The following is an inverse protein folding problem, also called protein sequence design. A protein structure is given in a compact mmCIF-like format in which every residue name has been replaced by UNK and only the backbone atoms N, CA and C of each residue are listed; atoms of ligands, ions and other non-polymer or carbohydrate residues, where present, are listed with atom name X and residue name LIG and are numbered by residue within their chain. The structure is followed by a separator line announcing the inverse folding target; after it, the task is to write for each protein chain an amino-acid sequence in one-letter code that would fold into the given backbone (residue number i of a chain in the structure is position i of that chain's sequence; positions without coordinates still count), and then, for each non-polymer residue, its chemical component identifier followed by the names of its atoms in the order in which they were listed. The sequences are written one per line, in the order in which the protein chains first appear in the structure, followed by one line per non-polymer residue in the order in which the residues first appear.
data_IF_653793078184
#
_entry.id   IF_653793078184
#
_cell.length_a   1.000
_cell.length_b   1.000
_cell.length_c   1.000
_cell.angle_alpha   90.00
_cell.angle_beta   90.00
_cell.angle_gamma   90.00
#
_symmetry.space_group_name_H-M   'P 1'
#
loop_
_entity.id
_entity.type
_entity.pdbx_description
1 polymer ?
#
# COMPACT_ATOMS: atom_id res chain seq x y z
N UNK A 1 20.05 -20.19 21.52
CA UNK A 1 19.94 -19.43 20.20
C UNK A 1 18.67 -18.42 20.28
N UNK A 2 19.32 -17.26 19.36
CA UNK A 2 18.38 -16.41 19.33
C UNK A 2 17.41 -17.01 18.42
N UNK A 3 15.82 -16.49 19.25
CA UNK A 3 14.91 -16.61 17.84
C UNK A 3 14.91 -15.63 16.90
N UNK A 4 14.46 -16.52 15.77
CA UNK A 4 14.56 -15.67 14.43
C UNK A 4 13.29 -14.38 14.77
N UNK A 5 12.04 -14.78 15.28
CA UNK A 5 11.23 -13.63 15.42
C UNK A 5 11.54 -12.44 16.55
N UNK A 6 12.64 -12.71 17.15
CA UNK A 6 13.13 -11.82 17.75
C UNK A 6 14.15 -10.44 16.83
N UNK A 7 14.58 -10.86 15.62
CA UNK A 7 15.26 -10.10 14.57
C UNK A 7 14.01 -9.57 13.56
N UNK A 8 12.75 -10.28 13.77
CA UNK A 8 11.89 -10.06 12.50
C UNK A 8 11.57 -8.27 12.90
N UNK A 9 11.14 -7.63 11.46
CA UNK A 9 10.85 -6.32 11.70
C UNK A 9 9.47 -6.60 12.47
N UNK A 10 9.09 -5.61 13.10
CA UNK A 10 8.06 -6.04 13.98
C UNK A 10 6.82 -5.33 12.70
N UNK A 11 7.26 -5.11 12.05
CA UNK A 11 6.15 -4.19 10.84
C UNK A 11 5.93 -5.25 10.12
N UNK A 12 6.53 -6.46 10.36
CA UNK A 12 5.99 -7.36 9.37
C UNK A 12 4.81 -8.74 9.63
N UNK A 13 4.29 -9.34 8.56
CA UNK A 13 3.42 -10.19 8.70
C UNK A 13 3.68 -11.31 9.59
N UNK A 14 3.17 -12.17 10.00
CA UNK A 14 4.16 -13.58 10.30
C UNK A 14 3.05 -14.52 9.55
N UNK A 15 4.10 -15.18 8.74
CA UNK A 15 3.78 -16.00 7.92
C UNK A 15 3.01 -17.27 8.11
N UNK A 16 1.89 -17.71 7.53
CA UNK A 16 1.26 -19.25 7.70
C UNK A 16 0.07 -18.94 9.02
N UNK A 17 -0.32 -17.84 9.61
CA UNK A 17 -1.54 -17.43 10.21
C UNK A 17 -2.50 -16.54 9.51
N UNK A 18 -3.85 -16.86 9.49
CA UNK A 18 -4.70 -15.97 9.24
C UNK A 18 -4.98 -14.59 9.64
N UNK A 19 -4.92 -13.47 8.78
CA UNK A 19 -5.29 -12.89 9.45
C UNK A 19 -6.34 -12.10 8.83
N UNK A 20 -7.08 -10.39 9.30
CA UNK A 20 -8.02 -10.52 8.94
C UNK A 20 -7.58 -9.12 8.40
N UNK A 21 -7.51 -8.76 7.40
CA UNK A 21 -6.63 -7.85 6.57
C UNK A 21 -6.80 -6.37 6.67
N UNK A 22 -8.22 -6.36 6.88
CA UNK A 22 -8.45 -4.69 7.03
C UNK A 22 -8.76 -4.57 8.89
N UNK A 23 -8.33 -5.37 9.73
CA UNK A 23 -7.73 -5.08 11.15
C UNK A 23 -6.49 -5.13 11.33
N UNK A 24 -5.66 -5.36 10.48
CA UNK A 24 -4.60 -5.55 10.87
C UNK A 24 -3.56 -4.31 10.99
N UNK A 25 -4.29 -2.95 10.50
CA UNK A 25 -3.79 -1.76 10.28
C UNK A 25 -4.84 -0.62 10.42
N UNK A 26 -4.03 0.24 11.68
CA UNK A 26 -5.11 1.25 11.95
C UNK A 26 -5.04 2.37 11.47
N UNK A 27 -5.86 2.94 11.42
CA UNK A 27 -6.11 4.53 11.23
C UNK A 27 -5.51 5.38 12.48
N UNK A 28 -4.64 6.21 12.29
CA UNK A 28 -3.62 7.33 13.10
C UNK A 28 -3.58 8.42 13.12
N UNK A 29 -4.50 9.40 14.34
CA UNK A 29 -4.57 10.70 13.55
C UNK A 29 -3.64 11.60 12.63
N UNK A 30 -4.04 12.00 11.62
CA UNK A 30 -2.77 12.74 11.48
C UNK A 30 -1.24 12.08 10.25
N UNK A 31 -1.67 10.74 10.76
CA UNK A 31 -0.77 9.80 9.84
C UNK A 31 -1.00 9.06 8.63
N UNK A 32 -0.22 8.37 8.10
CA UNK A 32 -0.16 7.35 7.12
C UNK A 32 1.10 6.85 7.82
N UNK A 33 -0.03 5.36 7.58
CA UNK A 33 0.98 4.10 8.50
C UNK A 33 1.15 3.01 7.20
N UNK A 34 2.00 2.41 7.53
CA UNK A 34 2.56 1.39 6.31
C UNK A 34 3.11 0.34 7.57
N UNK A 35 2.63 -0.61 6.70
CA UNK A 35 2.77 -2.47 7.57
C UNK A 35 3.62 -3.19 6.28
N UNK A 36 4.61 -3.75 6.27
CA UNK A 36 5.21 -4.46 5.26
C UNK A 36 4.58 -5.97 5.61
N UNK A 37 4.31 -6.82 4.52
CA UNK A 37 3.34 -8.04 4.03
C UNK A 37 4.08 -9.10 3.86
N UNK A 38 5.12 -8.47 3.43
CA UNK A 38 5.83 -9.31 2.26
C UNK A 38 6.74 -8.73 1.79
N UNK A 39 7.91 -8.72 1.64
CA UNK A 39 9.39 -7.80 1.17
C UNK A 39 10.28 -8.90 0.50
N UNK A 40 10.42 -8.84 -0.89
CA UNK A 40 11.54 -9.10 -1.55
C UNK A 40 12.25 -8.65 -2.54
N UNK A 41 13.35 -8.81 -2.60
CA UNK A 41 14.16 -8.12 -3.92
C UNK A 41 13.32 -8.18 -5.04
N UNK A 42 12.26 -8.92 -5.72
CA UNK A 42 11.63 -8.84 -6.23
C UNK A 42 10.23 -8.45 -6.57
N UNK A 43 9.74 -7.86 -5.42
CA UNK A 43 9.00 -7.10 -5.12
C UNK A 43 8.52 -7.23 -3.63
N UNK A 44 7.08 -6.06 -3.43
CA UNK A 44 6.76 -6.30 -1.73
C UNK A 44 5.08 -6.05 -1.96
N UNK A 45 4.81 -6.27 -0.93
CA UNK A 45 3.12 -6.49 -0.49
C UNK A 45 3.15 -5.85 0.54
N UNK A 46 2.64 -4.19 0.79
CA UNK A 46 2.53 -3.35 2.01
C UNK A 46 0.78 -3.13 1.78
N UNK A 47 0.47 -2.95 3.32
CA UNK A 47 -0.66 -2.52 3.78
C UNK A 47 -0.39 -1.04 4.12
N UNK A 48 -1.52 0.41 3.86
CA UNK A 48 -1.53 1.22 4.28
C UNK A 48 -2.41 1.57 4.73
N UNK A 49 -2.41 2.69 5.97
CA UNK A 49 -3.81 3.23 6.12
C UNK A 49 -3.46 4.96 6.09
N UNK A 50 -4.28 5.70 5.84
CA UNK A 50 -4.51 7.50 5.54
C UNK A 50 -5.62 7.98 5.94
N UNK A 51 -5.28 8.87 7.09
CA UNK A 51 -6.13 9.80 7.99
C UNK A 51 -6.65 10.67 6.73
N UNK A 52 -7.57 11.47 6.69
CA UNK A 52 -7.85 12.15 6.07
C UNK A 52 -7.38 13.31 6.16
N UNK A 53 -7.21 13.85 4.43
CA UNK A 53 -6.39 15.16 4.49
C UNK A 53 -4.71 14.99 4.10
N UNK A 54 -4.70 13.34 4.59
CA UNK A 54 -3.30 12.59 4.11
C UNK A 54 -2.93 12.39 2.48
N UNK A 55 -1.83 11.84 1.87
CA UNK A 55 -1.56 11.38 1.27
C UNK A 55 -0.27 11.11 0.52
N UNK A 56 0.02 10.57 -0.45
CA UNK A 56 1.37 10.15 -1.02
C UNK A 56 1.79 11.72 -2.23
N UNK A 57 2.68 12.21 -1.76
CA UNK A 57 3.24 13.21 -2.81
C UNK A 57 3.42 12.45 -4.53
N UNK A 58 3.00 12.94 -5.10
CA UNK A 58 3.58 12.95 -6.88
C UNK A 58 4.77 12.16 -7.07
N UNK A 59 4.87 10.59 -7.77
CA UNK A 59 6.35 10.33 -7.62
C UNK A 59 6.45 9.25 -9.19
N UNK A 60 6.92 9.23 -9.64
CA UNK A 60 7.43 7.88 -10.89
C UNK A 60 7.97 7.14 -10.67
N UNK A 61 8.15 5.79 -10.71
CA UNK A 61 8.87 4.39 -10.29
C UNK A 61 8.62 3.82 -11.29
N UNK A 62 10.00 2.94 -11.55
CA UNK A 62 10.09 2.06 -13.43
C UNK A 62 9.30 0.97 -12.69
N UNK A 63 8.43 0.42 -11.65
CA UNK A 63 7.54 -0.99 -11.88
C UNK A 63 6.15 -0.47 -11.84
N UNK A 64 5.70 -1.63 -11.66
CA UNK A 64 4.00 -1.58 -12.02
C UNK A 64 3.79 -1.76 -11.11
N UNK A 65 2.19 -1.00 -10.07
CA UNK A 65 1.92 -1.38 -8.70
C UNK A 65 0.81 -1.64 -8.97
N UNK A 66 0.16 -2.78 -8.10
CA UNK A 66 -1.59 -3.02 -8.25
C UNK A 66 -1.90 -2.05 -6.95
N UNK A 67 -3.11 -1.33 -6.73
CA UNK A 67 -3.43 -0.47 -5.50
C UNK A 67 -4.99 -1.48 -5.75
N UNK A 68 -5.40 -1.55 -4.24
CA UNK A 68 -6.42 -2.40 -4.04
C UNK A 68 -7.17 -1.33 -2.57
N UNK A 69 -8.35 -1.12 -2.94
CA UNK A 69 -9.03 -0.47 -1.66
C UNK A 69 -9.76 -1.29 -1.01
N UNK A 70 -9.40 -1.55 0.22
CA UNK A 70 -10.09 -2.88 1.57
C UNK A 70 -10.73 -1.59 2.13
N UNK A 71 -11.07 -0.44 2.88
CA UNK A 71 -11.62 0.13 3.26
C UNK A 71 -11.88 1.84 2.85
N UNK A 72 -12.92 2.39 2.57
CA UNK A 72 -13.15 3.66 2.47
C UNK A 72 -12.68 4.06 0.98
N UNK A 73 -12.57 5.55 0.76
CA UNK A 73 -12.28 5.90 -1.15
C UNK A 73 -10.94 6.57 -0.72
N UNK A 74 -10.39 5.92 -2.13
CA UNK A 74 -9.35 6.96 -2.40
C UNK A 74 -9.31 7.56 -3.30
N UNK A 75 -8.56 8.64 -3.77
CA UNK A 75 -8.59 9.38 -5.06
C UNK A 75 -6.82 9.33 -5.59
N UNK A 76 -6.74 8.23 -6.84
CA UNK A 76 -5.24 8.33 -7.48
C UNK A 76 -5.35 8.60 -8.54
N UNK A 77 -4.00 9.73 -8.84
CA UNK A 77 -4.02 10.55 -9.93
C UNK A 77 -3.31 10.41 -10.47
N UNK A 78 -3.64 9.32 -11.55
CA UNK A 78 -2.37 8.69 -12.96
C UNK A 78 -2.45 9.78 -13.89
N UNK A 79 -1.30 10.79 -14.11
CA UNK A 79 -0.56 11.17 -15.75
C UNK A 79 -1.94 12.47 -15.46
N UNK A 80 -1.87 12.95 -14.84
CA UNK A 80 -3.15 13.80 -13.96
C UNK A 80 -4.58 13.77 -13.90
N UNK A 81 -4.54 12.29 -14.52
CA UNK A 81 -6.26 12.53 -14.60
C UNK A 81 -6.13 11.35 -13.06
N UNK A 82 -7.72 11.50 -12.48
CA UNK A 82 -8.22 11.33 -11.19
C UNK A 82 -9.52 10.19 -11.10
N UNK A 83 -9.00 9.23 -10.11
CA UNK A 83 -9.82 7.82 -10.37
C UNK A 83 -9.88 8.19 -8.66
N UNK A 84 -11.53 7.94 -8.33
CA UNK A 84 -11.94 7.58 -7.25
C UNK A 84 -12.14 6.29 -6.71
N UNK A 85 -11.41 5.36 -6.17
CA UNK A 85 -11.51 3.96 -5.94
C UNK A 85 -12.29 3.83 -4.31
N UNK A 86 -13.59 2.97 -4.34
CA UNK A 86 -14.08 2.49 -2.97
C UNK A 86 -13.66 1.37 -2.64
N UNK A 87 -13.59 1.05 -1.11
CA UNK A 87 -13.69 -0.91 -0.99
C UNK A 87 -13.97 -1.73 -1.85
N UNK A 88 -12.77 -2.35 -2.31
CA UNK A 88 -12.88 -3.35 -3.25
C UNK A 88 -13.00 -3.11 -4.45
N UNK A 89 -12.77 -1.96 -4.81
CA UNK A 89 -12.18 -1.56 -6.10
C UNK A 89 -10.31 -1.46 -6.24
N UNK A 90 -9.55 -1.54 -7.30
CA UNK A 90 -8.44 -1.65 -7.27
C UNK A 90 -7.92 -1.38 -8.91
N UNK A 91 -7.11 -0.84 -8.91
CA UNK A 91 -5.97 -0.33 -10.08
C UNK A 91 -5.16 -0.76 -10.53
N UNK A 92 -4.25 -0.54 -11.34
CA UNK A 92 -2.87 -0.64 -11.93
C UNK A 92 -2.35 0.80 -12.17
N UNK A 93 -1.19 1.16 -11.40
CA UNK A 93 -0.43 2.13 -11.89
C UNK A 93 0.80 1.63 -12.66
N UNK A 94 0.74 2.23 -14.05
CA UNK A 94 1.49 1.42 -14.53
C UNK A 94 3.08 2.20 -14.73
N UNK A 95 4.11 1.57 -14.64
CA UNK A 95 5.46 1.53 -14.68
C UNK A 95 5.66 2.87 -15.42
N UNK A 96 6.72 4.05 -14.57
CA UNK A 96 7.07 5.11 -15.60
C UNK A 96 5.70 6.26 -15.10
N UNK A 97 4.97 5.92 -15.10
CA UNK A 97 3.58 6.67 -15.03
C UNK A 97 3.88 8.09 -13.18
N UNK A 98 3.64 8.74 -13.90
CA UNK A 98 3.57 10.10 -12.94
C UNK A 98 2.03 10.21 -11.81
N UNK A 99 2.47 9.81 -11.18
CA UNK A 99 1.20 9.21 -10.06
C UNK A 99 1.20 9.59 -8.35
N UNK A 100 -0.22 10.38 -8.25
CA UNK A 100 0.08 10.59 -6.46
C UNK A 100 -1.58 9.78 -5.91
N UNK A 101 -1.48 9.82 -4.70
CA UNK A 101 -2.88 9.20 -3.77
C UNK A 101 -2.97 10.39 -2.66
N UNK A 102 -4.16 10.66 -2.97
CA UNK A 102 -5.29 11.49 -2.08
C UNK A 102 -6.01 11.04 -1.45
N UNK A 103 -6.01 11.01 0.20
CA UNK A 103 -6.99 11.05 1.38
C UNK A 103 -8.42 11.99 1.11
N UNK A 104 -9.44 11.93 0.60
CA UNK A 104 -10.19 13.14 0.64
C UNK A 104 -11.00 12.65 2.44
N UNK A 105 -11.33 11.41 2.51
CA UNK A 105 -11.48 10.34 3.79
C UNK A 105 -10.07 9.36 4.23
N UNK A 106 -10.87 8.51 4.90
CA UNK A 106 -9.73 8.01 5.46
C UNK A 106 -10.14 6.41 5.05
N UNK A 107 -9.08 5.86 4.51
CA UNK A 107 -8.86 4.96 3.87
C UNK A 107 -7.87 4.31 3.96
N UNK A 108 -7.88 2.53 3.91
CA UNK A 108 -7.05 1.78 4.22
C UNK A 108 -6.59 0.71 2.71
N UNK A 109 -5.70 0.49 2.20
CA UNK A 109 -4.88 0.09 0.54
C UNK A 109 -3.79 -0.94 0.82
N UNK A 110 -3.83 -1.96 -0.23
CA UNK A 110 -2.68 -3.18 0.23
C UNK A 110 -1.58 -2.54 -1.81
N UNK A 111 -0.29 -2.22 -1.12
CA UNK A 111 0.34 -2.11 -2.73
C UNK A 111 0.70 -3.09 -2.52
N UNK A 112 0.81 -3.81 -4.12
CA UNK A 112 1.79 -4.72 -4.25
C UNK A 112 2.59 -4.27 -5.44
N UNK A 113 3.81 -4.32 -5.34
CA UNK A 113 5.02 -3.65 -6.85
C UNK A 113 5.20 -5.23 -6.94
N UNK A 114 5.89 -4.92 -8.69
CA UNK A 114 6.60 -6.08 -9.23
C UNK A 114 7.94 -5.58 -9.74
N UNK A 115 8.51 -6.31 -8.97
CA UNK A 115 9.88 -5.51 -9.50
C UNK A 115 11.15 -6.62 -10.51
N UNK A 116 10.25 -7.32 -10.89
CA UNK A 116 11.12 -8.34 -11.70
C UNK A 116 10.27 -8.35 -12.98
N UNK A 117 11.06 -8.80 -14.12
CA UNK A 117 10.46 -8.99 -15.66
C UNK A 117 10.90 -7.41 -16.37
N UNK A 118 11.83 -6.28 -15.93
CA UNK A 118 11.62 -5.29 -16.33
C UNK A 118 13.16 -5.44 -16.88
N UNK A 119 13.95 -5.91 -17.34
CA UNK A 119 15.31 -5.99 -17.61
C UNK A 119 15.11 -6.40 -19.52
#
# INVERSE_FOLDING_TARGET
MKNDMEEMDKNEIVKGKMLITVEIIEYIPNSVVIKTVLKKSTGNISLMSFDAGEGLTEKITPFDTFAQIIDGKAEIVIRGESTILETGQSIVIPAHAPNLIKANGRFKMILTIIKSGYE
#
